data_IF_221443982260
#
_entry.id   IF_221443982260
#
_cell.length_a   1.000
_cell.length_b   1.000
_cell.length_c   1.000
_cell.angle_alpha   90.00
_cell.angle_beta   90.00
_cell.angle_gamma   90.00
#
_symmetry.space_group_name_H-M   'P 1'
#
loop_
_entity.id
_entity.type
_entity.pdbx_description
1 polymer ?
#
# COMPACT_ATOMS: atom_id res chain seq x y z
N UNK A 1 -26.91 3.50 143.94
CA UNK A 1 -26.12 3.75 142.93
C UNK A 1 -25.41 2.99 141.53
N UNK A 2 -25.23 1.93 142.10
CA UNK A 2 -24.92 0.75 140.75
C UNK A 2 -26.03 1.03 140.35
N UNK A 3 -27.04 0.70 140.53
CA UNK A 3 -28.74 0.73 139.53
C UNK A 3 -29.01 1.73 138.88
N UNK A 4 -28.82 2.81 139.49
CA UNK A 4 -29.23 4.01 138.34
C UNK A 4 -27.94 4.21 137.63
N UNK A 5 -26.89 3.73 137.93
CA UNK A 5 -25.18 4.04 136.89
C UNK A 5 -25.57 2.75 135.70
N UNK A 6 -26.22 1.40 135.87
CA UNK A 6 -26.56 0.86 134.79
C UNK A 6 -27.68 1.65 134.12
N UNK A 7 -28.43 2.02 134.65
CA UNK A 7 -29.80 2.37 133.86
C UNK A 7 -29.73 3.50 132.99
N UNK A 8 -28.50 4.09 133.55
CA UNK A 8 -28.16 5.71 132.38
C UNK A 8 -26.91 4.89 131.65
N UNK A 9 -26.40 4.08 132.25
CA UNK A 9 -25.67 3.23 130.73
C UNK A 9 -26.12 2.57 129.46
N UNK A 10 -27.01 2.03 130.01
CA UNK A 10 -28.68 1.53 129.07
C UNK A 10 -28.89 2.01 128.17
N UNK A 11 -29.34 3.59 128.59
CA UNK A 11 -29.78 4.69 128.04
C UNK A 11 -29.32 5.34 127.32
N UNK A 12 -28.20 5.60 127.68
CA UNK A 12 -26.61 6.44 126.58
C UNK A 12 -26.30 5.36 125.78
N UNK A 13 -26.38 3.94 125.77
CA UNK A 13 -26.33 2.80 124.50
C UNK A 13 -27.37 2.91 123.67
N UNK A 14 -28.50 2.48 124.24
CA UNK A 14 -29.75 3.07 123.67
C UNK A 14 -30.08 4.56 122.30
N UNK A 15 -29.30 5.33 123.14
CA UNK A 15 -29.45 6.55 122.11
C UNK A 15 -28.14 6.68 121.36
N UNK A 16 -27.22 6.33 121.66
CA UNK A 16 -26.20 6.18 120.32
C UNK A 16 -26.57 5.33 119.40
N UNK A 17 -27.21 3.81 119.62
CA UNK A 17 -27.47 2.87 118.80
C UNK A 17 -29.15 3.63 117.86
N UNK A 18 -29.45 4.50 118.02
CA UNK A 18 -31.03 5.37 117.48
C UNK A 18 -29.80 6.77 116.90
N UNK A 19 -29.20 7.06 117.48
CA UNK A 19 -28.29 8.10 116.54
C UNK A 19 -27.50 7.61 115.42
N UNK A 20 -27.22 6.34 115.59
CA UNK A 20 -26.30 5.17 114.19
C UNK A 20 -27.27 5.01 113.34
N UNK A 21 -28.56 4.33 113.61
CA UNK A 21 -29.60 4.02 113.09
C UNK A 21 -30.26 5.24 112.70
N UNK A 22 -30.41 6.53 112.87
CA UNK A 22 -30.94 7.38 112.34
C UNK A 22 -30.03 8.08 111.49
N UNK A 23 -28.94 8.01 111.13
CA UNK A 23 -28.00 8.59 110.06
C UNK A 23 -27.64 7.88 109.00
N UNK A 24 -28.38 8.65 107.71
CA UNK A 24 -28.60 8.01 106.57
C UNK A 24 -27.74 8.88 105.83
N UNK A 25 -26.94 8.31 105.11
CA UNK A 25 -25.72 8.52 103.90
C UNK A 25 -26.47 8.47 102.07
N UNK A 26 -26.43 9.75 101.61
CA UNK A 26 -27.42 9.50 100.28
C UNK A 26 -26.63 9.54 99.55
N UNK A 27 -26.23 9.42 98.35
CA UNK A 27 -25.25 8.87 97.36
C UNK A 27 -25.37 9.80 96.20
N UNK A 28 -24.92 10.49 95.63
CA UNK A 28 -25.17 11.69 94.67
C UNK A 28 -26.31 11.29 93.61
N UNK A 29 -25.85 9.86 93.15
CA UNK A 29 -26.84 9.31 92.27
C UNK A 29 -28.42 8.59 92.77
N UNK A 30 -28.62 9.25 93.49
CA UNK A 30 -29.72 8.86 94.47
C UNK A 30 -30.79 10.03 95.03
N UNK A 31 -32.13 10.03 95.01
CA UNK A 31 -32.85 10.67 95.70
C UNK A 31 -33.31 10.02 96.98
N UNK A 32 -33.21 10.29 98.32
CA UNK A 32 -33.97 9.78 99.50
C UNK A 32 -35.24 10.62 99.43
N UNK A 33 -35.85 9.90 99.90
CA UNK A 33 -37.85 10.60 99.94
C UNK A 33 -37.88 9.89 101.21
N UNK A 34 -37.78 10.57 102.45
CA UNK A 34 -38.10 10.73 104.06
C UNK A 34 -39.57 10.97 104.17
N UNK A 35 -40.54 9.87 104.75
CA UNK A 35 -41.49 10.55 105.11
C UNK A 35 -41.93 10.04 106.21
N UNK A 36 -42.88 11.12 106.73
CA UNK A 36 -43.56 11.18 108.48
C UNK A 36 -44.60 11.98 108.85
N UNK A 37 -44.42 12.10 110.26
CA UNK A 37 -46.00 13.14 110.44
C UNK A 37 -45.81 14.47 110.19
N UNK A 38 -44.75 15.48 109.61
CA UNK A 38 -44.66 16.48 109.77
C UNK A 38 -44.62 16.50 107.68
N UNK A 39 -45.05 15.83 106.90
CA UNK A 39 -44.63 15.64 105.79
C UNK A 39 -43.56 14.90 104.96
N UNK A 40 -43.37 15.23 103.63
CA UNK A 40 -42.32 14.33 103.00
C UNK A 40 -41.08 15.31 102.83
N UNK A 41 -39.40 15.04 103.11
CA UNK A 41 -38.79 15.66 102.68
C UNK A 41 -38.05 14.82 101.77
N UNK A 42 -37.29 15.34 100.67
CA UNK A 42 -36.37 15.22 99.81
C UNK A 42 -34.94 15.43 100.12
N UNK A 43 -34.52 14.42 100.13
CA UNK A 43 -32.46 14.65 100.29
C UNK A 43 -32.04 14.25 99.10
N UNK A 44 -30.91 14.86 98.39
CA UNK A 44 -30.05 14.15 97.07
C UNK A 44 -28.52 14.82 97.71
N UNK A 45 -27.75 13.93 97.85
CA UNK A 45 -25.98 14.11 97.76
C UNK A 45 -25.63 14.53 99.27
N UNK A 46 -26.52 14.54 100.21
CA UNK A 46 -26.22 14.86 101.55
C UNK A 46 -26.58 13.62 102.73
N UNK A 47 -25.76 13.77 103.41
CA UNK A 47 -26.29 13.27 104.70
C UNK A 47 -27.32 13.66 105.32
N UNK A 48 -28.15 12.75 105.62
CA UNK A 48 -29.82 13.32 106.72
C UNK A 48 -29.99 12.33 107.85
N UNK A 49 -30.78 13.19 108.30
CA UNK A 49 -30.81 11.99 109.94
C UNK A 49 -32.28 11.71 110.03
N UNK A 50 -32.96 10.48 109.94
CA UNK A 50 -33.89 10.15 109.96
C UNK A 50 -34.71 9.45 111.20
N UNK A 51 -35.74 9.69 111.99
CA UNK A 51 -36.38 9.17 112.98
C UNK A 51 -36.82 7.61 113.21
N UNK A 52 -35.68 6.34 113.77
CA UNK A 52 -36.34 5.40 113.29
C UNK A 52 -37.97 5.13 113.89
N UNK A 53 -38.84 4.23 113.21
CA UNK A 53 -39.99 3.30 114.08
C UNK A 53 -41.04 5.17 112.89
N UNK A 54 -40.24 6.01 113.06
CA UNK A 54 -41.57 7.11 112.90
C UNK A 54 -41.56 7.70 111.00
N UNK A 55 -40.13 7.49 110.52
CA UNK A 55 -40.19 7.90 109.33
C UNK A 55 -39.47 6.34 108.48
N UNK A 56 -40.29 6.66 107.19
CA UNK A 56 -39.95 5.77 106.29
C UNK A 56 -38.93 6.30 105.14
N UNK A 57 -38.18 5.83 104.61
CA UNK A 57 -37.33 5.77 103.59
C UNK A 57 -38.04 5.03 102.28
N UNK A 58 -37.83 5.80 101.35
CA UNK A 58 -37.57 5.20 99.87
C UNK A 58 -36.45 6.13 98.98
N UNK A 59 -36.27 5.13 98.23
CA UNK A 59 -34.92 6.00 97.43
C UNK A 59 -35.29 5.84 96.03
N UNK A 60 -35.11 6.46 95.24
CA UNK A 60 -35.36 6.94 93.91
C UNK A 60 -34.04 7.35 92.87
N UNK A 61 -33.86 6.14 92.01
CA UNK A 61 -32.42 6.39 91.33
C UNK A 61 -32.78 7.64 90.58
N UNK A 62 -31.53 8.28 90.26
CA UNK A 62 -31.33 9.39 89.55
C UNK A 62 -30.56 9.07 87.95
N UNK A 63 -30.19 8.15 87.86
CA UNK A 63 -29.34 7.24 86.88
C UNK A 63 -29.98 7.81 85.73
N UNK A 64 -29.82 7.79 84.26
CA UNK A 64 -29.84 7.92 83.03
C UNK A 64 -30.43 6.43 83.13
N UNK A 65 -32.00 6.58 82.29
CA UNK A 65 -33.01 5.37 81.68
C UNK A 65 -32.72 5.40 80.34
N UNK A 66 -32.49 4.72 79.51
CA UNK A 66 -32.69 4.12 78.37
C UNK A 66 -33.61 3.53 78.09
N UNK A 67 -34.44 4.04 77.36
CA UNK A 67 -36.00 3.60 76.97
C UNK A 67 -35.76 3.33 75.35
N UNK A 68 -35.79 2.29 74.83
CA UNK A 68 -35.86 1.73 73.07
C UNK A 68 -37.83 2.49 72.83
N UNK A 69 -37.60 3.41 72.45
CA UNK A 69 -38.59 3.39 71.40
C UNK A 69 -38.86 3.44 70.05
N UNK A 70 -39.86 2.60 69.53
CA UNK A 70 -40.33 1.95 68.33
C UNK A 70 -41.86 1.99 68.35
N UNK A 71 -42.31 2.39 67.00
CA UNK A 71 -43.87 2.30 66.78
C UNK A 71 -44.26 1.07 66.86
N UNK A 72 -45.76 0.93 67.47
CA UNK A 72 -46.38 -0.62 67.52
C UNK A 72 -47.01 -0.68 66.37
N UNK A 73 -47.21 0.33 64.98
CA UNK A 73 -48.23 0.47 63.99
C UNK A 73 -47.08 1.73 63.31
N UNK A 74 -47.67 1.07 61.71
CA UNK A 74 -47.27 1.93 60.76
C UNK A 74 -47.77 3.30 61.11
N UNK A 75 -47.10 4.49 60.68
CA UNK A 75 -47.43 5.73 61.34
C UNK A 75 -47.29 6.41 59.97
N UNK A 76 -48.84 7.16 59.42
CA UNK A 76 -48.86 7.66 58.50
C UNK A 76 -48.19 9.03 58.61
N UNK A 77 -47.03 9.40 57.63
CA UNK A 77 -46.81 10.64 57.52
C UNK A 77 -48.01 12.21 56.54
N UNK A 78 -47.16 13.09 57.11
CA UNK A 78 -47.70 14.79 56.09
C UNK A 78 -48.45 14.03 55.08
N UNK A 79 -47.93 13.19 54.12
CA UNK A 79 -48.09 12.52 53.06
C UNK A 79 -48.59 11.56 52.40
N UNK A 80 -49.37 10.92 53.60
CA UNK A 80 -50.11 9.61 53.84
C UNK A 80 -49.26 8.48 53.34
N UNK A 81 -47.62 8.67 53.61
CA UNK A 81 -46.90 7.34 53.59
C UNK A 81 -47.04 7.07 54.85
N UNK A 82 -47.12 5.83 55.24
CA UNK A 82 -47.07 4.42 56.19
C UNK A 82 -44.93 4.32 56.55
N UNK A 83 -44.93 4.68 57.51
CA UNK A 83 -43.65 4.61 57.82
C UNK A 83 -43.06 4.20 59.69
N UNK A 84 -43.04 2.95 60.31
CA UNK A 84 -41.91 3.20 61.12
C UNK A 84 -40.65 3.63 61.32
N UNK A 85 -40.97 4.24 62.97
CA UNK A 85 -39.63 4.57 63.30
C UNK A 85 -39.19 4.08 64.40
N UNK A 86 -37.75 3.67 64.48
CA UNK A 86 -36.67 3.46 65.78
C UNK A 86 -35.76 4.17 66.35
N UNK A 87 -35.86 4.48 67.59
CA UNK A 87 -35.16 5.69 68.24
C UNK A 87 -34.93 5.02 69.61
N UNK A 88 -33.94 5.79 70.15
CA UNK A 88 -33.33 5.21 71.40
C UNK A 88 -33.90 6.72 72.07
N UNK A 89 -34.05 6.78 73.39
CA UNK A 89 -34.29 8.01 74.44
C UNK A 89 -33.38 7.46 75.32
N UNK A 90 -32.88 8.54 75.98
CA UNK A 90 -31.80 8.89 77.44
C UNK A 90 -32.85 10.01 78.01
N UNK A 91 -33.50 9.17 79.39
CA UNK A 91 -34.37 10.45 80.13
C UNK A 91 -33.81 9.67 81.79
N UNK A 92 -34.08 10.80 82.33
CA UNK A 92 -33.13 10.91 83.76
C UNK A 92 -34.50 11.51 84.75
N UNK A 93 -34.49 11.50 85.76
CA UNK A 93 -35.34 12.04 86.66
C UNK A 93 -34.67 13.88 86.93
N UNK A 94 -35.62 14.81 86.75
CA UNK A 94 -34.84 16.04 87.05
C UNK A 94 -34.42 15.81 88.52
N UNK A 95 -33.30 16.51 89.13
CA UNK A 95 -32.51 16.63 90.39
C UNK A 95 -33.44 18.03 91.52
N UNK A 96 -34.40 18.63 90.71
CA UNK A 96 -35.31 19.93 91.61
C UNK A 96 -36.26 18.60 92.12
N UNK A 97 -36.21 19.40 93.34
CA UNK A 97 -37.08 18.98 94.62
C UNK A 97 -38.98 18.35 93.81
N UNK A 98 -39.61 19.73 93.37
CA UNK A 98 -40.66 19.40 92.54
C UNK A 98 -41.01 18.35 91.88
N UNK A 99 -40.10 17.76 90.93
CA UNK A 99 -39.79 16.62 90.21
C UNK A 99 -39.38 15.56 90.70
N UNK A 100 -38.94 15.35 91.54
CA UNK A 100 -38.55 14.33 92.58
C UNK A 100 -39.65 14.22 93.16
N UNK A 101 -40.39 14.84 93.99
CA UNK A 101 -42.01 14.89 94.42
C UNK A 101 -42.66 14.09 93.13
N UNK A 102 -42.74 14.61 92.07
CA UNK A 102 -43.76 14.30 90.96
C UNK A 102 -43.68 12.37 90.70
N UNK A 103 -42.37 12.24 89.94
CA UNK A 103 -41.50 11.24 89.97
C UNK A 103 -41.65 10.09 91.25
N UNK A 104 -41.08 10.46 92.48
CA UNK A 104 -42.28 9.82 93.57
C UNK A 104 -43.19 9.34 93.93
N UNK A 105 -44.14 9.95 93.58
CA UNK A 105 -45.67 9.78 93.40
C UNK A 105 -46.22 8.95 92.52
N UNK A 106 -45.20 8.73 91.40
CA UNK A 106 -46.17 7.75 90.42
C UNK A 106 -45.27 6.46 90.50
N UNK A 107 -43.51 6.71 90.48
CA UNK A 107 -42.98 5.18 90.35
C UNK A 107 -41.89 4.92 92.03
N UNK A 108 -42.45 5.42 92.41
CA UNK A 108 -41.64 5.20 94.49
C UNK A 108 -42.24 3.44 94.19
N UNK A 109 -43.11 2.97 93.93
CA UNK A 109 -43.89 1.50 94.31
C UNK A 109 -43.45 0.74 92.79
N UNK A 110 -43.05 1.22 91.62
CA UNK A 110 -42.80 0.62 90.42
C UNK A 110 -41.60 0.15 89.81
N UNK A 111 -41.39 -0.85 89.60
CA UNK A 111 -40.31 -1.24 88.82
C UNK A 111 -39.58 -0.19 87.74
N UNK A 112 -38.15 -0.58 87.57
CA UNK A 112 -37.70 0.59 86.68
C UNK A 112 -37.99 -0.23 85.51
N UNK A 113 -38.38 -0.86 85.03
CA UNK A 113 -38.97 -2.09 83.82
C UNK A 113 -41.07 -0.51 83.80
N UNK A 114 -41.48 -0.92 84.31
CA UNK A 114 -42.66 -0.27 84.76
C UNK A 114 -42.41 1.26 84.00
N UNK A 115 -41.16 1.86 84.78
CA UNK A 115 -40.99 3.50 84.25
C UNK A 115 -40.53 3.43 82.95
N UNK A 116 -39.56 2.31 82.33
CA UNK A 116 -39.58 2.43 80.93
C UNK A 116 -40.71 2.12 80.03
N UNK A 117 -41.44 1.15 80.28
CA UNK A 117 -42.53 1.35 79.66
C UNK A 117 -43.36 2.83 79.61
N UNK A 118 -43.53 3.38 80.54
CA UNK A 118 -44.68 4.70 80.72
C UNK A 118 -43.91 6.13 79.79
N UNK A 119 -42.85 5.73 79.86
CA UNK A 119 -42.14 6.64 79.49
C UNK A 119 -42.06 6.88 77.76
N UNK A 120 -41.85 5.09 77.57
CA UNK A 120 -42.18 4.70 75.83
C UNK A 120 -43.31 5.24 75.38
N UNK A 121 -44.35 4.92 76.08
CA UNK A 121 -45.75 4.69 75.69
C UNK A 121 -45.71 6.50 75.50
N UNK A 122 -45.39 7.36 75.91
CA UNK A 122 -45.45 8.69 76.28
C UNK A 122 -44.71 8.99 74.77
N UNK A 123 -43.68 9.11 75.07
CA UNK A 123 -42.32 9.24 73.78
C UNK A 123 -42.83 8.77 72.55
N UNK A 124 -43.39 7.14 72.24
CA UNK A 124 -44.07 7.02 71.53
C UNK A 124 -45.17 7.56 70.99
N UNK A 125 -46.14 8.36 71.44
CA UNK A 125 -47.47 9.05 71.59
C UNK A 125 -46.91 10.28 70.68
N UNK A 126 -46.03 11.09 71.26
CA UNK A 126 -45.57 12.20 70.85
C UNK A 126 -44.55 12.07 69.71
N UNK A 127 -44.00 10.98 68.93
CA UNK A 127 -42.81 10.75 67.79
C UNK A 127 -44.13 10.77 67.00
N UNK A 128 -44.71 9.84 67.28
CA UNK A 128 -46.21 9.46 66.05
C UNK A 128 -47.21 10.83 65.70
N UNK A 129 -46.85 11.86 66.64
CA UNK A 129 -47.35 13.08 66.76
C UNK A 129 -46.85 13.78 65.58
N UNK A 130 -45.34 13.88 65.50
CA UNK A 130 -44.28 15.10 65.07
C UNK A 130 -44.18 14.06 64.01
N UNK A 131 -44.14 12.46 63.29
CA UNK A 131 -44.75 12.06 62.19
C UNK A 131 -45.48 12.71 61.26
N UNK A 132 -46.80 12.62 61.79
CA UNK A 132 -48.05 13.29 61.12
C UNK A 132 -47.78 14.47 60.48
N UNK A 133 -47.16 15.33 60.76
CA UNK A 133 -46.61 16.39 60.50
C UNK A 133 -45.76 17.05 59.34
N UNK A 134 -44.53 15.95 59.42
CA UNK A 134 -43.22 16.21 58.85
C UNK A 134 -43.62 15.62 57.39
N UNK A 135 -42.47 15.63 56.00
CA UNK A 135 -42.87 14.62 55.20
C UNK A 135 -42.01 13.77 55.27
N UNK A 136 -41.80 12.75 54.31
CA UNK A 136 -41.20 11.61 54.28
C UNK A 136 -39.15 12.31 54.00
N UNK A 137 -39.24 12.83 53.43
CA UNK A 137 -38.12 13.64 52.49
C UNK A 137 -37.51 13.86 53.63
N UNK A 138 -37.94 15.02 54.85
CA UNK A 138 -37.70 15.82 55.68
C UNK A 138 -36.91 15.27 56.68
N UNK A 139 -37.89 14.11 57.06
CA UNK A 139 -37.63 12.90 58.33
C UNK A 139 -36.31 12.43 57.92
N UNK A 140 -36.72 11.59 56.79
CA UNK A 140 -34.96 10.86 56.34
C UNK A 140 -34.09 11.64 56.42
N UNK A 141 -34.02 12.91 56.32
CA UNK A 141 -32.71 13.92 55.46
C UNK A 141 -31.92 14.43 56.97
N UNK A 142 -33.07 14.86 57.57
CA UNK A 142 -32.85 16.08 58.80
C UNK A 142 -33.00 15.31 59.93
N UNK A 143 -32.71 13.94 60.36
CA UNK A 143 -32.85 13.00 61.55
C UNK A 143 -32.29 13.58 63.10
N UNK A 144 -32.12 15.02 62.81
CA UNK A 144 -31.66 15.50 64.18
C UNK A 144 -32.64 16.28 64.41
N UNK A 145 -32.99 17.23 63.15
CA UNK A 145 -34.41 18.38 63.39
C UNK A 145 -35.52 17.54 63.97
N UNK A 146 -35.93 15.97 63.47
CA UNK A 146 -37.25 15.11 64.01
C UNK A 146 -36.45 14.87 65.46
N UNK A 147 -35.71 14.63 66.00
CA UNK A 147 -35.62 14.41 67.31
C UNK A 147 -35.51 15.64 68.51
N UNK A 148 -35.47 16.41 67.46
CA UNK A 148 -35.64 17.52 68.30
C UNK A 148 -36.42 18.48 68.63
N UNK A 149 -37.83 18.43 67.84
CA UNK A 149 -39.01 18.24 67.49
C UNK A 149 -39.63 17.14 68.35
N UNK A 150 -39.50 15.74 68.46
CA UNK A 150 -40.19 15.15 68.98
C UNK A 150 -39.69 15.29 70.70
N UNK A 151 -38.48 15.55 70.92
CA UNK A 151 -37.84 16.23 72.35
C UNK A 151 -38.93 17.26 73.11
N UNK A 152 -39.02 18.13 72.23
CA UNK A 152 -39.67 19.09 72.46
C UNK A 152 -41.05 19.25 72.67
N UNK A 153 -41.81 18.22 72.16
CA UNK A 153 -43.19 17.79 72.31
C UNK A 153 -43.58 17.06 73.18
N UNK A 154 -42.60 16.23 73.34
CA UNK A 154 -42.29 15.05 74.90
C UNK A 154 -42.21 15.48 76.00
N UNK A 155 -41.53 17.02 75.95
CA UNK A 155 -40.97 17.82 77.33
C UNK A 155 -41.93 18.05 78.45
N UNK A 156 -43.03 18.23 77.58
CA UNK A 156 -44.34 19.21 78.64
C UNK A 156 -44.86 17.85 79.11
N UNK A 157 -45.07 16.40 78.93
CA UNK A 157 -45.65 15.48 79.40
C UNK A 157 -44.49 14.36 79.98
N UNK A 158 -43.51 14.90 79.94
CA UNK A 158 -42.17 13.87 80.62
C UNK A 158 -42.44 15.18 82.13
N UNK A 159 -42.33 16.44 81.86
CA UNK A 159 -42.00 17.46 83.15
C UNK A 159 -43.09 17.10 83.95
N UNK A 160 -44.31 16.75 83.65
CA UNK A 160 -45.93 16.08 84.50
C UNK A 160 -45.68 14.89 85.04
N UNK A 161 -44.62 13.87 85.11
CA UNK A 161 -44.05 12.45 85.81
C UNK A 161 -42.72 13.06 86.50
N UNK A 162 -41.91 14.40 86.45
CA UNK A 162 -40.58 14.95 86.79
C UNK A 162 -39.33 13.59 86.26
N UNK A 163 -39.74 13.30 84.96
CA UNK A 163 -38.94 13.21 84.17
C UNK A 163 -38.48 14.54 82.96
N UNK A 164 -37.01 13.88 82.62
CA UNK A 164 -36.30 14.77 81.48
C UNK A 164 -35.68 14.37 80.65
N UNK A 165 -35.59 14.33 79.63
CA UNK A 165 -35.16 14.12 78.43
C UNK A 165 -33.71 14.73 78.01
N UNK A 166 -32.69 13.88 77.96
CA UNK A 166 -31.07 14.28 78.00
C UNK A 166 -31.17 14.15 76.02
N UNK A 167 -31.54 13.09 75.66
CA UNK A 167 -31.19 13.15 73.96
C UNK A 167 -32.32 12.28 73.71
N UNK A 168 -32.81 12.52 72.43
CA UNK A 168 -33.03 11.31 71.21
C UNK A 168 -32.44 11.08 70.66
N UNK A 169 -32.10 10.05 70.55
CA UNK A 169 -31.50 9.35 68.50
C UNK A 169 -32.04 8.58 67.85
N UNK A 170 -32.66 8.92 66.94
CA UNK A 170 -33.09 8.04 65.68
C UNK A 170 -32.31 6.82 65.38
N UNK A 171 -32.59 5.40 65.06
CA UNK A 171 -31.95 4.75 64.95
C UNK A 171 -32.13 4.41 63.15
N UNK A 172 -33.40 4.24 62.72
CA UNK A 172 -33.79 3.11 61.65
C UNK A 172 -35.10 4.16 61.30
N UNK A 173 -35.29 4.43 59.85
CA UNK A 173 -37.04 4.38 59.17
C UNK A 173 -36.92 3.73 57.94
N UNK A 174 -38.11 2.80 58.40
CA UNK A 174 -38.67 1.75 57.88
C UNK A 174 -39.86 2.05 57.04
N UNK A 175 -40.15 1.85 55.62
CA UNK A 175 -41.34 1.72 54.98
C UNK A 175 -42.18 0.26 54.44
N UNK A 176 -43.01 0.44 54.66
CA UNK A 176 -43.49 -0.69 54.11
C UNK A 176 -43.93 -1.00 52.39
N UNK A 177 -43.51 0.43 51.78
CA UNK A 177 -44.14 0.29 50.43
C UNK A 177 -42.49 0.35 49.91
N UNK A 178 -41.33 0.64 50.04
CA UNK A 178 -40.29 0.83 49.49
C UNK A 178 -40.25 1.95 49.17
N UNK A 179 -40.67 2.86 49.50
CA UNK A 179 -41.13 4.50 49.21
C UNK A 179 -39.07 4.77 49.76
N UNK A 180 -38.93 4.89 50.28
CA UNK A 180 -37.64 4.97 51.33
C UNK A 180 -36.28 4.98 50.09
N UNK A 181 -36.47 3.50 49.74
CA UNK A 181 -35.56 3.06 48.39
C UNK A 181 -35.72 3.82 47.24
N UNK A 182 -36.93 4.47 46.92
CA UNK A 182 -37.14 4.56 45.68
C UNK A 182 -36.89 6.04 45.47
N UNK A 183 -36.60 6.45 46.53
CA UNK A 183 -36.53 8.26 46.90
C UNK A 183 -34.87 7.73 46.68
N UNK A 184 -34.34 7.00 47.16
CA UNK A 184 -32.44 6.76 46.95
C UNK A 184 -32.26 6.63 45.60
N UNK A 185 -33.11 5.69 44.55
CA UNK A 185 -32.88 5.15 43.52
C UNK A 185 -33.02 6.59 43.03
N UNK A 186 -34.33 7.47 42.65
CA UNK A 186 -34.14 8.67 42.09
C UNK A 186 -32.95 9.74 42.28
N UNK A 187 -32.70 9.80 43.71
CA UNK A 187 -31.59 11.13 44.20
C UNK A 187 -30.48 10.28 43.31
N UNK A 188 -30.04 9.08 43.28
CA UNK A 188 -29.30 8.56 42.59
C UNK A 188 -28.90 9.19 41.15
N UNK A 189 -29.98 8.35 40.20
CA UNK A 189 -30.29 9.13 39.49
C UNK A 189 -30.08 10.64 38.67
N UNK A 190 -30.70 11.14 39.41
CA UNK A 190 -30.25 12.37 39.25
C UNK A 190 -28.80 13.39 39.19
N UNK A 191 -27.71 12.76 40.29
CA UNK A 191 -26.79 12.99 40.65
C UNK A 191 -25.85 12.15 39.70
N UNK A 192 -26.26 11.15 38.70
CA UNK A 192 -25.37 10.48 37.48
C UNK A 192 -25.70 11.76 36.58
N UNK A 193 -26.87 11.86 36.48
CA UNK A 193 -27.37 13.23 35.13
C UNK A 193 -26.78 14.16 35.11
N UNK A 194 -26.57 14.84 36.44
CA UNK A 194 -25.87 16.19 37.25
C UNK A 194 -24.59 15.83 36.70
N UNK A 195 -24.03 14.54 37.32
CA UNK A 195 -22.79 14.70 36.95
C UNK A 195 -22.38 14.38 35.22
N UNK A 196 -23.16 13.72 34.49
CA UNK A 196 -22.77 13.56 33.05
C UNK A 196 -22.85 14.70 32.34
N UNK A 197 -24.02 15.42 32.89
CA UNK A 197 -24.19 17.28 32.03
C UNK A 197 -22.83 17.65 32.49
N UNK A 198 -21.95 17.76 33.77
CA UNK A 198 -20.93 18.49 34.36
C UNK A 198 -19.72 17.93 33.55
N UNK A 199 -19.71 16.44 33.15
CA UNK A 199 -18.39 16.12 32.23
C UNK A 199 -18.93 16.28 30.78
N UNK A 200 -20.12 16.41 29.85
CA UNK A 200 -20.22 16.65 29.15
C UNK A 200 -19.76 18.14 28.79
N UNK A 201 -19.85 19.22 29.83
CA UNK A 201 -19.20 20.77 29.92
C UNK A 201 -18.34 20.55 29.50
N UNK A 202 -17.38 19.99 30.67
CA UNK A 202 -16.24 19.63 31.00
C UNK A 202 -15.45 19.10 29.33
N UNK A 203 -15.78 18.19 28.83
CA UNK A 203 -15.57 17.69 28.03
C UNK A 203 -14.93 18.89 26.44
N UNK A 204 -16.44 19.21 26.39
CA UNK A 204 -16.66 20.26 25.83
C UNK A 204 -15.58 21.68 25.43
N UNK A 205 -15.30 21.82 26.74
CA UNK A 205 -14.95 23.21 27.59
C UNK A 205 -13.33 22.89 26.83
N UNK A 206 -12.73 21.55 27.15
CA UNK A 206 -11.26 20.95 26.54
C UNK A 206 -11.18 20.61 25.31
N UNK A 207 -12.42 20.15 24.66
CA UNK A 207 -12.45 20.29 22.85
C UNK A 207 -11.74 22.02 22.45
N UNK A 208 -13.01 22.55 23.06
CA UNK A 208 -12.71 23.79 22.32
C UNK A 208 -11.47 24.67 23.36
N UNK A 209 -10.80 24.45 23.80
CA UNK A 209 -9.48 24.58 24.55
C UNK A 209 -8.16 23.82 23.46
N UNK A 210 -8.75 23.13 23.29
CA UNK A 210 -7.68 22.55 22.23
C UNK A 210 -7.62 22.63 20.96
N UNK A 211 -8.65 22.77 20.23
CA UNK A 211 -9.37 23.14 19.19
C UNK A 211 -8.47 24.33 18.37
N UNK A 212 -8.43 25.28 19.92
CA UNK A 212 -8.29 27.09 19.86
C UNK A 212 -6.35 26.86 19.84
N UNK A 213 -5.96 25.79 20.81
CA UNK A 213 -4.72 26.02 20.54
C UNK A 213 -4.00 25.31 19.10
N UNK A 214 -4.60 24.21 18.61
CA UNK A 214 -4.45 23.75 17.41
C UNK A 214 -3.95 24.96 16.47
N UNK A 215 -5.13 25.86 16.25
CA UNK A 215 -5.59 27.03 15.69
C UNK A 215 -4.30 27.90 15.84
N UNK A 216 -4.05 28.25 16.81
CA UNK A 216 -3.05 29.19 17.34
C UNK A 216 -1.69 28.40 17.12
N UNK A 217 -1.33 27.34 16.99
CA UNK A 217 -0.48 26.40 16.64
C UNK A 217 -0.21 26.72 14.81
N UNK A 218 -1.22 25.96 14.57
CA UNK A 218 -0.96 26.12 12.92
C UNK A 218 -1.12 27.95 12.27
N UNK A 219 -1.71 28.89 12.77
CA UNK A 219 -1.37 30.26 12.21
C UNK A 219 -0.12 30.11 12.58
N UNK A 220 0.65 30.08 13.62
CA UNK A 220 2.18 29.93 13.40
C UNK A 220 2.94 29.49 12.92
N UNK A 221 2.79 28.40 12.33
CA UNK A 221 3.18 27.38 11.62
C UNK A 221 2.82 28.06 9.87
N UNK A 222 1.72 28.15 9.77
CA UNK A 222 1.79 28.79 8.63
C UNK A 222 2.11 30.54 7.95
N UNK A 223 2.42 30.54 8.99
CA UNK A 223 2.94 32.20 8.69
C UNK A 223 4.73 31.59 8.63
N UNK A 224 4.95 31.31 9.71
CA UNK A 224 6.53 30.94 9.35
C UNK A 224 6.91 30.22 8.31
N UNK A 225 5.99 29.20 7.89
CA UNK A 225 6.05 28.61 6.42
C UNK A 225 6.49 29.54 5.23
N UNK A 226 5.02 30.62 5.50
CA UNK A 226 5.21 31.81 4.41
C UNK A 226 5.86 32.56 4.08
N UNK A 227 6.92 33.25 5.63
CA UNK A 227 7.89 33.63 5.48
C UNK A 227 9.36 32.84 4.92
N UNK A 228 9.37 31.37 5.01
CA UNK A 228 10.49 30.84 4.64
C UNK A 228 10.55 30.79 3.07
N UNK A 229 8.91 30.61 3.05
CA UNK A 229 9.02 30.50 1.07
C UNK A 229 9.13 32.10 0.71
N UNK A 230 8.35 33.26 1.20
CA UNK A 230 9.11 34.44 0.92
C UNK A 230 10.69 34.93 0.66
N UNK A 231 11.39 34.06 2.22
CA UNK A 231 12.62 34.31 1.65
C UNK A 231 13.70 33.46 0.49
N UNK A 232 12.63 32.12 0.20
CA UNK A 232 13.40 31.30 -0.53
C UNK A 232 13.26 32.08 -1.96
N UNK A 233 11.74 32.58 -2.43
CA UNK A 233 11.44 33.86 -3.29
C UNK A 233 12.85 34.33 -3.95
N UNK A 234 12.92 35.31 -2.55
CA UNK A 234 13.48 36.24 -2.67
C UNK A 234 15.19 36.09 -3.32
N UNK A 235 15.47 34.54 -2.64
CA UNK A 235 16.81 34.14 -2.68
C UNK A 235 16.80 33.75 -4.35
N UNK A 236 16.21 32.86 -4.94
CA UNK A 236 15.86 32.92 -6.12
C UNK A 236 15.86 33.69 -7.05
N UNK A 237 15.12 34.62 -6.77
CA UNK A 237 15.07 36.11 -7.68
C UNK A 237 16.78 36.77 -7.26
N UNK A 238 17.04 36.42 -6.43
CA UNK A 238 18.53 37.34 -6.07
C UNK A 238 19.48 36.40 -6.84
N UNK A 239 19.73 34.61 -7.02
CA UNK A 239 20.09 34.35 -8.13
C UNK A 239 20.13 34.27 -9.26
N UNK A 240 19.30 34.77 -9.30
CA UNK A 240 18.96 34.93 -11.22
C UNK A 240 19.27 36.06 -11.65
N UNK A 241 19.22 37.32 -10.91
CA UNK A 241 19.74 38.75 -11.23
C UNK A 241 21.17 38.10 -10.86
N UNK A 242 21.67 38.20 -10.19
CA UNK A 242 23.32 37.38 -10.54
C UNK A 242 23.85 36.53 -11.32
N UNK A 243 23.05 35.74 -11.45
CA UNK A 243 23.31 34.88 -12.45
C UNK A 243 23.25 35.29 -14.06
N UNK A 244 22.14 36.03 -14.25
CA UNK A 244 22.00 36.94 -15.30
C UNK A 244 23.40 37.92 -15.45
N UNK A 245 23.59 38.56 -14.87
CA UNK A 245 25.02 39.46 -13.82
C UNK A 245 26.38 38.96 -14.67
N UNK A 246 26.52 37.24 -14.31
CA UNK A 246 27.85 36.36 -14.41
C UNK A 246 27.44 35.89 -15.90
N UNK A 247 26.34 36.06 -16.46
CA UNK A 247 26.42 35.36 -17.95
C UNK A 247 26.56 36.50 -18.88
N UNK A 248 26.23 37.83 -18.75
CA UNK A 248 26.69 39.10 -19.27
C UNK A 248 27.84 38.93 -19.16
N UNK A 249 28.58 39.42 -17.65
CA UNK A 249 30.02 39.11 -18.01
C UNK A 249 31.02 38.12 -17.91
N UNK A 250 30.48 37.02 -18.86
CA UNK A 250 31.32 35.79 -19.24
C UNK A 250 31.01 36.35 -20.61
N UNK A 251 29.43 36.72 -21.16
CA UNK A 251 29.54 37.02 -22.86
C UNK A 251 30.27 38.13 -23.16
N UNK A 252 30.91 38.73 -22.01
CA UNK A 252 31.63 40.15 -22.59
C UNK A 252 33.48 39.22 -23.14
N UNK A 253 33.34 38.76 -21.92
CA UNK A 253 34.37 38.04 -21.55
C UNK A 253 34.80 37.26 -22.61
N UNK A 254 34.36 36.20 -23.49
CA UNK A 254 34.07 35.32 -24.36
C UNK A 254 34.37 35.85 -25.45
N UNK A 255 33.38 37.15 -25.95
CA UNK A 255 33.39 37.77 -27.05
C UNK A 255 35.00 39.14 -27.68
N UNK A 256 35.06 39.08 -26.09
CA UNK A 256 36.21 39.94 -26.27
C UNK A 256 37.85 38.63 -26.64
N UNK A 257 37.55 37.34 -26.23
CA UNK A 257 38.59 37.03 -26.24
C UNK A 257 38.51 36.13 -27.93
N UNK A 258 37.21 36.21 -28.34
CA UNK A 258 36.67 35.68 -29.78
C UNK A 258 37.39 37.16 -30.70
N UNK A 259 37.45 38.31 -30.31
CA UNK A 259 37.81 39.54 -30.84
C UNK A 259 39.17 39.46 -31.26
N UNK A 260 39.82 39.16 -29.61
CA UNK A 260 41.33 38.62 -29.98
C UNK A 260 41.88 37.55 -30.49
N UNK A 261 41.36 36.09 -30.47
CA UNK A 261 41.87 35.09 -31.21
C UNK A 261 41.68 35.42 -32.44
N UNK A 262 40.65 36.38 -33.53
CA UNK A 262 40.17 36.32 -34.38
C UNK A 262 41.35 37.59 -35.43
N UNK A 263 41.92 38.52 -34.13
CA UNK A 263 42.99 39.25 -34.57
C UNK A 263 44.78 38.65 -34.41
N UNK A 264 44.14 37.31 -33.68
CA UNK A 264 45.96 36.86 -33.28
C UNK A 264 45.53 35.71 -34.57
N UNK A 265 44.49 34.63 -34.86
CA UNK A 265 44.27 34.16 -36.32
C UNK A 265 44.92 34.86 -37.49
N UNK A 266 43.98 36.25 -37.55
CA UNK A 266 44.34 37.19 -38.86
C UNK A 266 45.52 37.30 -39.08
N UNK A 267 46.73 37.43 -38.22
CA UNK A 267 48.18 37.75 -37.98
C UNK A 267 48.91 36.90 -38.49
N UNK A 268 48.25 35.25 -37.57
CA UNK A 268 49.20 33.83 -38.42
C UNK A 268 48.79 33.49 -39.43
N UNK A 269 47.50 33.76 -40.41
CA UNK A 269 47.17 33.43 -41.50
C UNK A 269 47.83 34.71 -42.22
N UNK A 270 48.11 35.79 -42.00
CA UNK A 270 49.32 36.48 -42.84
C UNK A 270 50.51 35.98 -42.92
N UNK A 271 51.13 35.64 -41.51
CA UNK A 271 52.43 35.11 -41.52
C UNK A 271 52.57 33.90 -42.20
N UNK A 272 51.26 32.62 -42.06
CA UNK A 272 51.48 31.64 -43.03
C UNK A 272 51.02 31.97 -44.44
N UNK A 273 50.55 33.27 -45.19
CA UNK A 273 51.00 33.46 -46.64
C UNK A 273 51.82 33.48 -46.31
N UNK A 274 52.69 34.42 -45.43
CA UNK A 274 54.08 35.04 -46.22
C UNK A 274 55.24 33.74 -46.08
N UNK A 275 54.93 33.50 -45.26
CA UNK A 275 55.84 31.92 -45.08
C UNK A 275 55.50 30.45 -46.44
N UNK A 276 54.47 30.93 -47.29
CA UNK A 276 54.39 29.87 -47.96
C UNK A 276 54.27 30.54 -49.05
N UNK A 277 54.83 31.71 -49.26
CA UNK A 277 55.19 32.52 -50.64
C UNK A 277 56.39 32.91 -51.01
N UNK A 278 57.29 31.95 -49.22
CA UNK A 278 58.42 32.21 -49.37
C UNK A 278 58.96 30.94 -49.35
N UNK A 279 58.41 30.21 -49.40
CA UNK A 279 58.86 28.72 -49.68
C UNK A 279 58.11 28.17 -51.93
N UNK A 280 57.60 29.14 -51.92
CA UNK A 280 57.41 28.65 -53.54
C UNK A 280 58.00 29.46 -54.17
N UNK A 281 58.71 30.54 -53.89
CA UNK A 281 59.59 31.28 -53.77
C UNK A 281 60.86 30.63 -54.27
N UNK A 282 61.36 29.64 -53.23
CA UNK A 282 62.23 28.82 -53.03
C UNK A 282 62.06 27.75 -53.71
N UNK A 283 60.95 26.91 -54.12
CA UNK A 283 60.42 25.76 -55.17
C UNK A 283 60.22 25.85 -56.55
N UNK A 284 60.52 27.23 -56.67
CA UNK A 284 60.75 28.07 -58.05
C UNK A 284 62.16 27.87 -58.43
N UNK A 285 63.44 29.05 -57.53
CA UNK A 285 64.84 28.64 -57.90
C UNK A 285 65.37 27.19 -57.78
N UNK A 286 64.84 26.11 -57.35
CA UNK A 286 64.88 25.40 -57.54
C UNK A 286 64.62 24.57 -58.58
N UNK A 287 63.59 24.34 -59.21
CA UNK A 287 63.16 24.52 -60.47
C UNK A 287 64.15 24.72 -61.66
N UNK A 288 64.15 25.80 -61.04
CA UNK A 288 65.03 26.56 -62.29
C UNK A 288 66.40 26.10 -62.26
N UNK A 289 66.96 25.76 -61.28
CA UNK A 289 68.53 24.73 -61.54
C UNK A 289 68.72 23.64 -61.88
N UNK A 290 67.15 22.91 -61.79
CA UNK A 290 66.88 21.38 -62.35
C UNK A 290 67.03 21.41 -63.28
N UNK A 291 65.91 22.38 -64.37
CA UNK A 291 66.44 23.10 -65.71
C UNK A 291 67.29 23.08 -66.24
N UNK A 292 68.20 23.78 -65.51
CA UNK A 292 69.51 23.99 -66.29
C UNK A 292 70.33 22.74 -66.13
N UNK A 293 70.44 21.73 -65.36
CA UNK A 293 71.01 20.54 -65.00
C UNK A 293 70.17 19.79 -66.63
N UNK A 294 69.00 19.78 -66.40
CA UNK A 294 68.76 18.53 -67.46
C UNK A 294 68.86 19.18 -69.13
N UNK A 295 68.95 20.51 -69.43
CA UNK A 295 69.58 21.10 -70.74
C UNK A 295 70.91 20.18 -70.48
N UNK A 296 71.84 20.72 -70.03
CA UNK A 296 73.28 19.89 -70.08
C UNK A 296 73.20 18.27 -70.17
N UNK A 297 72.39 17.98 -69.36
CA UNK A 297 72.81 16.54 -69.61
C UNK A 297 72.21 15.71 -71.70
N UNK A 298 71.28 17.03 -71.79
CA UNK A 298 70.61 16.58 -72.94
C UNK A 298 71.58 16.61 -74.42
N UNK A 299 71.76 17.43 -74.26
CA UNK A 299 73.04 18.32 -75.20
C UNK A 299 74.20 17.39 -74.82
N UNK A 300 74.73 16.86 -73.95
CA UNK A 300 75.84 16.02 -74.11
C UNK A 300 75.01 14.43 -75.20
N UNK A 301 74.34 14.26 -74.63
CA UNK A 301 73.48 13.08 -75.40
C UNK A 301 73.42 12.85 -76.84
N UNK A 302 72.87 14.37 -77.20
CA UNK A 302 72.44 14.64 -78.73
C UNK A 302 74.00 14.60 -79.52
N UNK A 303 74.69 14.96 -78.91
CA UNK A 303 76.47 15.05 -79.71
C UNK A 303 76.97 13.52 -79.51
N UNK A 304 76.53 12.83 -78.65
CA UNK A 304 77.52 11.53 -78.95
C UNK A 304 76.35 10.77 -79.71
N UNK A 305 75.45 10.64 -79.60
CA UNK A 305 73.83 10.43 -80.53
C UNK A 305 74.78 10.88 -82.23
N UNK A 306 74.97 11.89 -82.51
CA UNK A 306 75.27 12.19 -83.15
C UNK A 306 76.50 11.93 -84.65
N UNK A 307 77.70 11.80 -83.34
CA UNK A 307 78.89 11.41 -83.86
C UNK A 307 79.00 10.05 -84.34
N UNK A 308 77.93 9.08 -83.52
CA UNK A 308 77.58 7.46 -83.38
C UNK A 308 76.79 7.37 -85.04
N UNK A 309 75.85 8.17 -85.29
CA UNK A 309 75.31 7.83 -86.68
C UNK A 309 76.09 8.41 -88.03
N UNK A 310 76.79 9.22 -87.70
CA UNK A 310 77.55 9.37 -88.91
C UNK A 310 78.77 8.48 -89.41
N UNK A 311 79.39 7.58 -87.83
CA UNK A 311 80.29 6.72 -88.38
C UNK A 311 79.63 5.11 -88.78
N UNK A 312 78.48 5.27 -88.53
CA UNK A 312 77.84 3.71 -89.23
C UNK A 312 77.06 4.23 -90.57
N UNK A 313 77.21 5.81 -91.23
CA UNK A 313 76.50 5.37 -92.35
C UNK A 313 77.78 5.64 -93.46
N UNK A 314 79.23 5.79 -93.11
CA UNK A 314 80.13 5.63 -93.97
C UNK A 314 80.59 3.74 -93.81
N UNK A 315 80.21 3.12 -93.21
CA UNK A 315 80.50 1.98 -93.47
C UNK A 315 79.37 1.22 -94.24
N UNK A 316 78.46 1.50 -94.28
CA UNK A 316 77.12 1.27 -95.03
C UNK A 316 77.51 1.39 -96.29
N UNK A 317 77.80 2.64 -96.84
CA UNK A 317 78.18 3.31 -97.97
C UNK A 317 79.81 2.41 -98.55
N UNK A 318 80.74 1.81 -97.98
CA UNK A 318 82.01 1.34 -98.21
C UNK A 318 81.64 -0.27 -98.68
N UNK A 319 80.62 -0.67 -98.00
CA UNK A 319 79.83 -2.28 -98.11
C UNK A 319 79.36 -2.18 -99.68
N UNK A 320 78.38 -1.37 -99.53
CA UNK A 320 77.55 -1.25 -101.28
C UNK A 320 78.08 -1.24 -102.58
N UNK A 321 79.22 -0.67 -102.40
CA UNK A 321 80.43 -0.67 -103.53
C UNK A 321 80.92 -1.44 -103.45
N UNK A 322 81.03 -2.32 -102.63
CA UNK A 322 81.49 -3.82 -103.13
C UNK A 322 80.82 -4.69 -103.67
N UNK A 323 79.50 -4.85 -102.92
CA UNK A 323 78.92 -5.63 -103.61
C UNK A 323 78.02 -5.45 -105.10
N UNK A 324 77.96 -3.96 -105.44
CA UNK A 324 78.12 -3.76 -106.94
C UNK A 324 78.78 -4.05 -107.76
N UNK A 325 80.23 -3.76 -107.72
CA UNK A 325 81.42 -4.65 -108.58
C UNK A 325 81.16 -5.75 -108.38
N UNK A 326 80.64 -6.56 -107.39
CA UNK A 326 80.75 -8.68 -107.52
C UNK A 326 79.83 -9.00 -108.31
N UNK A 327 78.54 -7.65 -108.52
CA UNK A 327 77.73 -8.43 -109.01
C UNK A 327 77.50 -8.01 -110.56
N UNK A 328 78.30 -7.51 -111.02
CA UNK A 328 78.51 -6.58 -112.27
C UNK A 328 79.49 -8.41 -113.20
N UNK A 329 80.35 -8.28 -112.39
CA UNK A 329 81.33 -9.14 -112.79
C UNK A 329 81.02 -10.81 -112.64
N UNK A 330 79.58 -11.06 -111.99
CA UNK A 330 79.13 -12.53 -111.97
C UNK A 330 78.47 -12.13 -112.89
N UNK A 331 77.78 -11.35 -113.52
CA UNK A 331 76.71 -11.50 -114.62
C UNK A 331 77.14 -11.69 -116.38
N UNK A 332 78.31 -11.00 -116.41
CA UNK A 332 79.55 -11.13 -117.59
C UNK A 332 79.74 -12.72 -117.57
N UNK A 333 80.14 -13.19 -116.46
CA UNK A 333 80.44 -15.08 -116.95
C UNK A 333 79.42 -15.91 -116.94
N UNK A 334 78.26 -15.07 -116.58
CA UNK A 334 77.17 -16.48 -117.00
C UNK A 334 76.47 -16.56 -118.44
N UNK A 335 76.65 -15.27 -118.91
CA UNK A 335 75.95 -14.66 -120.38
C UNK A 335 77.09 -15.34 -121.55
N UNK A 336 78.20 -15.28 -120.89
CA UNK A 336 79.54 -16.06 -121.79
C UNK A 336 79.45 -17.66 -121.76
N UNK A 337 79.32 -18.13 -120.70
CA UNK A 337 78.49 -19.95 -120.32
C UNK A 337 77.69 -20.19 -121.23
N UNK A 338 76.28 -19.38 -121.50
CA UNK A 338 75.46 -19.86 -122.01
C UNK A 338 75.27 -19.42 -123.60
N UNK A 339 75.91 -18.42 -123.75
CA UNK A 339 76.34 -18.74 -125.24
C UNK A 339 77.54 -19.73 -125.73
N UNK A 340 78.53 -20.57 -124.93
CA UNK A 340 78.97 -21.68 -125.26
C UNK A 340 77.99 -22.99 -125.10
N UNK A 341 76.90 -23.08 -124.17
CA UNK A 341 76.08 -24.38 -124.04
C UNK A 341 75.09 -24.47 -125.56
N UNK A 342 74.31 -23.32 -125.83
CA UNK A 342 73.54 -23.50 -127.05
C UNK A 342 74.43 -23.82 -128.28
N UNK A 343 75.79 -23.62 -128.47
CA UNK A 343 76.39 -23.81 -129.55
C UNK A 343 76.57 -25.08 -129.79
N UNK A 344 76.88 -26.56 -128.46
CA UNK A 344 77.06 -27.49 -128.12
C UNK A 344 75.66 -28.84 -128.73
N UNK A 345 74.63 -27.71 -128.07
CA UNK A 345 72.87 -28.73 -128.56
C UNK A 345 73.07 -28.57 -129.71
N UNK A 346 73.46 -27.52 -130.47
CA UNK A 346 72.96 -27.39 -132.04
C UNK A 346 73.57 -28.48 -132.65
N UNK A 347 74.97 -29.40 -132.42
CA UNK A 347 75.61 -29.99 -132.92
C UNK A 347 75.39 -31.58 -132.74
N UNK A 348 74.57 -31.75 -131.57
CA UNK A 348 74.32 -32.99 -130.83
C UNK A 348 72.66 -33.49 -131.86
N UNK A 349 72.24 -32.29 -131.52
CA UNK A 349 70.65 -32.25 -132.34
C UNK A 349 70.73 -32.61 -133.61
N UNK A 350 71.71 -32.68 -134.34
CA UNK A 350 72.06 -32.89 -135.86
C UNK A 350 72.60 -34.11 -136.11
N UNK A 351 73.29 -34.96 -134.64
CA UNK A 351 74.10 -36.06 -135.40
C UNK A 351 72.77 -37.28 -134.52
N UNK A 352 71.52 -36.59 -134.43
CA UNK A 352 70.74 -37.46 -133.41
C UNK A 352 69.79 -37.47 -134.46
N UNK A 353 69.83 -36.83 -135.25
CA UNK A 353 68.59 -37.39 -136.58
C UNK A 353 69.10 -37.79 -137.83
N UNK A 354 70.51 -38.10 -138.04
CA UNK A 354 70.52 -38.34 -138.81
C UNK A 354 70.58 -40.30 -138.90
N UNK A 355 70.94 -40.81 -137.44
CA UNK A 355 70.92 -42.15 -137.01
C UNK A 355 69.70 -42.87 -136.98
N UNK A 356 68.79 -42.16 -136.35
CA UNK A 356 67.07 -42.22 -136.58
C UNK A 356 66.60 -42.17 -137.80
N UNK A 357 66.87 -41.94 -139.23
CA UNK A 357 66.18 -41.93 -139.90
C UNK A 357 66.85 -43.57 -140.57
N UNK A 358 67.46 -44.76 -140.54
CA UNK A 358 68.05 -45.68 -140.58
C UNK A 358 66.89 -46.71 -139.61
N UNK A 359 66.09 -46.61 -138.22
CA UNK A 359 65.68 -47.33 -138.08
C UNK A 359 64.06 -47.58 -137.94
N UNK A 360 63.36 -46.55 -138.52
CA UNK A 360 62.34 -46.22 -139.87
C UNK A 360 62.10 -46.75 -139.91
N UNK A 361 62.48 -47.92 -140.36
CA UNK A 361 62.26 -49.11 -141.91
C UNK A 361 61.49 -50.07 -141.32
N UNK A 362 62.74 -50.62 -140.19
CA UNK A 362 62.42 -52.09 -139.19
C UNK A 362 60.97 -52.08 -138.81
N UNK A 363 60.51 -50.98 -137.55
CA UNK A 363 59.45 -51.16 -137.08
C UNK A 363 57.99 -50.64 -137.95
N UNK A 364 58.01 -50.66 -138.63
CA UNK A 364 56.70 -50.48 -139.35
C UNK A 364 56.16 -51.81 -140.01
N UNK A 365 56.89 -53.03 -139.78
CA UNK A 365 56.78 -54.08 -140.88
C UNK A 365 56.03 -54.45 -139.17
N UNK A 366 56.28 -54.15 -138.27
CA UNK A 366 56.02 -55.03 -136.95
C UNK A 366 54.48 -54.82 -135.34
N UNK A 367 54.62 -53.68 -136.15
CA UNK A 367 53.32 -53.09 -135.41
C UNK A 367 51.69 -53.02 -136.32
N UNK A 368 51.80 -53.38 -137.96
CA UNK A 368 50.91 -53.83 -138.05
C UNK A 368 49.80 -55.02 -138.01
N UNK A 369 51.01 -56.03 -137.39
CA UNK A 369 50.21 -57.22 -136.99
C UNK A 369 49.82 -57.22 -135.68
N UNK A 370 49.83 -56.20 -134.41
CA UNK A 370 49.54 -56.06 -133.70
C UNK A 370 48.18 -55.27 -133.40
N UNK A 371 47.54 -54.97 -134.47
CA UNK A 371 46.38 -54.01 -134.55
C UNK A 371 44.91 -55.04 -134.91
N UNK A 372 45.72 -56.05 -135.75
CA UNK A 372 44.80 -57.24 -135.79
C UNK A 372 44.34 -58.16 -134.65
N UNK A 373 44.75 -58.46 -133.87
CA UNK A 373 44.22 -59.35 -132.58
C UNK A 373 43.93 -58.50 -131.38
N UNK A 374 43.98 -57.10 -131.43
CA UNK A 374 43.17 -56.42 -130.43
C UNK A 374 41.96 -55.95 -131.00
N UNK A 375 41.57 -56.53 -131.84
CA UNK A 375 40.00 -56.21 -132.31
C UNK A 375 39.05 -57.27 -132.05
N UNK A 376 39.70 -58.52 -131.86
CA UNK A 376 39.08 -59.52 -131.59
C UNK A 376 38.65 -60.02 -130.24
N UNK A 377 39.47 -59.01 -128.98
CA UNK A 377 39.14 -59.40 -127.58
C UNK A 377 38.05 -58.56 -127.01
N UNK A 378 37.78 -57.02 -128.02
CA UNK A 378 36.51 -56.41 -127.49
C UNK A 378 35.38 -56.95 -128.45
N UNK A 379 34.87 -58.54 -128.35
CA UNK A 379 33.58 -59.33 -129.01
C UNK A 379 33.23 -60.14 -128.09
N UNK A 380 33.56 -60.63 -126.79
CA UNK A 380 32.65 -61.51 -126.15
C UNK A 380 33.10 -60.83 -124.39
N UNK A 381 32.55 -59.91 -123.98
CA UNK A 381 31.84 -60.83 -122.95
C UNK A 381 30.85 -59.64 -122.26
N UNK A 382 29.73 -59.90 -122.12
CA UNK A 382 28.60 -58.74 -121.79
C UNK A 382 28.42 -59.10 -120.52
N UNK A 383 27.87 -58.25 -120.11
CA UNK A 383 26.70 -58.06 -118.83
C UNK A 383 27.16 -57.60 -117.44
N UNK A 384 26.54 -55.88 -117.18
CA UNK A 384 25.51 -55.92 -116.03
C UNK A 384 26.51 -54.46 -115.36
N UNK A 385 25.55 -53.77 -114.57
CA UNK A 385 24.94 -53.13 -113.36
C UNK A 385 26.45 -51.91 -113.17
N UNK A 386 25.58 -51.22 -113.53
CA UNK A 386 26.01 -49.34 -113.40
C UNK A 386 24.62 -49.46 -112.21
N UNK A 387 24.56 -49.55 -111.27
CA UNK A 387 23.42 -49.39 -110.48
C UNK A 387 23.72 -49.38 -109.01
N UNK A 388 23.95 -48.39 -108.30
CA UNK A 388 23.62 -48.18 -106.83
C UNK A 388 23.39 -46.84 -105.97
N UNK A 389 23.27 -45.96 -106.26
CA UNK A 389 23.92 -44.53 -105.90
C UNK A 389 22.81 -43.32 -105.92
N UNK A 390 21.35 -43.92 -106.73
CA UNK A 390 20.63 -42.62 -107.32
C UNK A 390 19.19 -43.18 -106.76
N UNK A 391 19.23 -43.88 -105.91
CA UNK A 391 17.51 -44.54 -105.87
C UNK A 391 16.79 -45.22 -104.86
N UNK A 392 16.83 -44.11 -103.62
CA UNK A 392 15.78 -44.53 -102.83
C UNK A 392 15.76 -43.44 -101.59
N UNK A 393 14.88 -42.33 -101.69
CA UNK A 393 13.43 -41.76 -100.94
C UNK A 393 14.05 -41.25 -99.80
N UNK A 394 13.96 -39.79 -99.39
CA UNK A 394 13.18 -39.38 -98.51
C UNK A 394 12.97 -38.01 -98.04
N UNK A 395 11.66 -37.24 -99.33
CA UNK A 395 11.60 -35.85 -99.05
C UNK A 395 10.19 -35.60 -98.38
N UNK A 396 9.64 -34.88 -97.65
CA UNK A 396 8.81 -34.05 -97.29
C UNK A 396 7.77 -35.10 -96.05
N UNK A 397 7.29 -34.44 -95.26
CA UNK A 397 6.79 -33.37 -95.12
C UNK A 397 6.43 -32.73 -93.13
N UNK A 398 7.33 -31.90 -92.56
CA UNK A 398 7.26 -31.71 -90.85
C UNK A 398 6.59 -30.09 -90.62
N UNK A 399 5.91 -29.36 -91.84
CA UNK A 399 5.27 -28.50 -91.68
C UNK A 399 3.84 -28.74 -91.81
N UNK A 400 2.98 -28.89 -91.50
CA UNK A 400 1.45 -29.56 -91.05
C UNK A 400 1.00 -30.20 -89.69
N UNK A 401 1.89 -29.77 -88.63
CA UNK A 401 1.36 -30.27 -87.24
C UNK A 401 1.26 -29.08 -85.82
N UNK A 402 2.04 -27.93 -85.94
CA UNK A 402 2.15 -26.99 -85.28
C UNK A 402 1.19 -26.32 -84.94
N UNK A 403 -0.25 -27.10 -85.75
CA UNK A 403 -1.58 -26.23 -85.98
C UNK A 403 -2.70 -25.80 -84.57
N UNK A 404 -2.16 -26.72 -83.49
CA UNK A 404 -3.56 -26.84 -82.45
C UNK A 404 -2.33 -26.63 -81.18
N UNK A 405 -1.80 -25.44 -80.77
CA UNK A 405 -1.48 -25.02 -79.40
C UNK A 405 -2.05 -23.19 -78.95
N UNK A 406 -3.01 -22.59 -79.50
CA UNK A 406 -3.01 -21.25 -78.87
C UNK A 406 -4.66 -21.09 -79.02
N UNK A 407 -5.25 -22.02 -78.15
CA UNK A 407 -7.33 -21.58 -78.24
C UNK A 407 -7.52 -21.43 -76.81
N UNK A 408 -7.10 -21.87 -75.18
CA UNK A 408 -7.80 -22.12 -74.49
C UNK A 408 -7.57 -21.04 -73.42
N UNK A 409 -7.29 -19.60 -73.71
CA UNK A 409 -7.08 -18.09 -72.98
C UNK A 409 -7.86 -18.21 -71.75
N UNK A 410 -7.51 -17.20 -71.01
CA UNK A 410 -7.73 -16.19 -70.22
C UNK A 410 -8.38 -15.03 -70.62
N UNK A 411 -10.03 -15.01 -70.49
CA UNK A 411 -11.06 -13.95 -71.06
C UNK A 411 -11.53 -13.45 -69.43
N UNK A 412 -10.87 -12.40 -69.38
CA UNK A 412 -11.40 -11.38 -68.63
C UNK A 412 -13.09 -10.94 -69.19
N UNK A 413 -13.37 -10.17 -68.34
CA UNK A 413 -14.14 -9.35 -67.99
C UNK A 413 -15.20 -8.56 -66.56
N UNK A 414 -14.67 -7.14 -66.25
CA UNK A 414 -15.43 -6.98 -65.46
C UNK A 414 -16.84 -5.77 -65.54
N UNK A 415 -18.11 -6.43 -65.13
CA UNK A 415 -18.83 -4.82 -65.27
C UNK A 415 -19.97 -4.86 -63.77
N UNK A 416 -19.67 -4.00 -62.66
CA UNK A 416 -20.94 -3.14 -62.11
C UNK A 416 -22.55 -3.41 -61.65
N UNK A 417 -22.62 -3.32 -60.43
CA UNK A 417 -23.84 -3.16 -60.08
C UNK A 417 -24.47 -3.52 -58.17
N UNK A 418 -24.55 -2.22 -57.69
CA UNK A 418 -24.64 -2.27 -56.44
C UNK A 418 -26.21 -2.70 -56.40
N UNK A 419 -26.35 -3.13 -54.91
CA UNK A 419 -28.13 -3.13 -54.70
C UNK A 419 -28.22 -4.11 -53.91
N UNK A 420 -27.86 -4.28 -52.61
CA UNK A 420 -28.93 -4.72 -51.40
C UNK A 420 -30.12 -4.75 -52.00
N UNK A 421 -30.83 -5.88 -51.69
CA UNK A 421 -30.45 -6.54 -49.92
C UNK A 421 -32.00 -8.03 -50.53
N UNK A 422 -31.43 -9.07 -49.31
CA UNK A 422 -32.46 -10.04 -49.15
C UNK A 422 -33.21 -10.75 -49.87
N UNK A 423 -33.41 -11.59 -50.72
CA UNK A 423 -34.27 -13.35 -50.46
C UNK A 423 -33.53 -14.09 -50.67
N UNK A 424 -33.46 -15.11 -49.65
CA UNK A 424 -33.81 -15.26 -48.49
C UNK A 424 -33.55 -17.38 -48.26
N UNK A 425 -31.90 -17.17 -46.97
CA UNK A 425 -32.49 -18.46 -46.24
C UNK A 425 -32.73 -19.45 -46.95
N UNK A 426 -31.40 -20.47 -47.30
CA UNK A 426 -31.62 -21.92 -46.95
C UNK A 426 -30.34 -22.60 -47.29
N UNK A 427 -29.44 -21.84 -47.77
CA UNK A 427 -28.46 -22.91 -48.42
C UNK A 427 -26.97 -22.54 -47.56
N UNK A 428 -27.23 -22.39 -46.28
CA UNK A 428 -26.50 -22.94 -44.93
C UNK A 428 -26.82 -23.78 -44.44
N UNK A 429 -25.86 -25.45 -44.25
CA UNK A 429 -26.53 -25.98 -43.47
C UNK A 429 -26.19 -27.68 -44.32
N UNK A 430 -25.12 -27.58 -45.25
CA UNK A 430 -24.52 -29.33 -45.60
C UNK A 430 -23.08 -29.68 -45.90
N UNK A 431 -22.40 -28.60 -45.30
CA UNK A 431 -20.72 -29.02 -46.06
C UNK A 431 -19.83 -28.54 -44.67
N UNK A 432 -19.98 -29.29 -43.69
CA UNK A 432 -19.03 -29.41 -42.74
C UNK A 432 -19.35 -30.60 -41.83
N UNK A 433 -19.85 -31.98 -42.56
CA UNK A 433 -19.92 -32.95 -41.73
C UNK A 433 -19.35 -34.56 -42.17
N UNK A 434 -18.28 -33.89 -43.22
CA UNK A 434 -16.89 -35.02 -44.02
C UNK A 434 -16.04 -34.85 -43.16
N UNK A 435 -15.60 -34.30 -42.05
CA UNK A 435 -13.99 -34.30 -41.49
C UNK A 435 -14.43 -34.80 -40.48
N UNK A 436 -15.87 -34.74 -39.38
CA UNK A 436 -16.34 -35.42 -38.03
C UNK A 436 -15.95 -36.64 -37.51
N UNK A 437 -16.84 -37.07 -38.85
CA UNK A 437 -16.98 -38.89 -38.88
C UNK A 437 -16.06 -39.49 -38.69
N UNK A 438 -14.42 -39.09 -38.76
CA UNK A 438 -13.37 -40.05 -39.29
C UNK A 438 -13.00 -40.58 -37.62
N UNK A 439 -13.08 -39.17 -36.47
CA UNK A 439 -12.82 -39.51 -35.28
C UNK A 439 -13.43 -40.49 -34.09
N UNK A 440 -14.72 -40.35 -34.64
CA UNK A 440 -15.68 -41.24 -33.83
C UNK A 440 -14.75 -42.75 -34.20
N UNK A 441 -14.80 -43.09 -35.44
CA UNK A 441 -14.75 -44.48 -36.03
C UNK A 441 -13.22 -44.83 -35.21
N UNK A 442 -12.56 -44.02 -34.70
CA UNK A 442 -11.09 -44.83 -34.65
C UNK A 442 -11.00 -44.78 -33.10
N UNK A 443 -11.68 -44.18 -31.85
CA UNK A 443 -11.27 -44.25 -30.49
C UNK A 443 -12.22 -45.24 -29.87
N UNK A 444 -13.84 -45.01 -30.34
CA UNK A 444 -14.73 -46.20 -29.88
C UNK A 444 -14.90 -45.71 -28.25
N UNK A 445 -14.77 -44.17 -27.77
CA UNK A 445 -14.99 -43.76 -26.62
C UNK A 445 -15.78 -42.34 -26.58
N UNK A 446 -17.22 -42.08 -26.24
CA UNK A 446 -18.02 -40.99 -26.42
C UNK A 446 -18.26 -40.68 -25.07
N UNK A 447 -16.91 -39.66 -25.20
CA UNK A 447 -17.33 -38.94 -23.70
C UNK A 447 -18.29 -37.61 -23.56
N UNK A 448 -19.33 -37.49 -24.28
CA UNK A 448 -20.34 -37.16 -24.13
C UNK A 448 -21.70 -38.00 -23.31
N UNK A 449 -21.08 -38.90 -23.22
CA UNK A 449 -21.94 -40.10 -22.51
C UNK A 449 -21.77 -40.12 -20.74
N UNK A 450 -20.55 -39.56 -20.73
CA UNK A 450 -19.79 -40.09 -18.83
C UNK A 450 -20.34 -38.78 -18.01
N UNK A 451 -20.83 -37.84 -18.49
CA UNK A 451 -21.05 -36.65 -18.10
C UNK A 451 -22.96 -36.08 -17.70
N UNK A 452 -23.69 -37.07 -18.71
CA UNK A 452 -25.51 -36.78 -18.40
C UNK A 452 -25.73 -37.99 -17.79
N UNK A 453 -24.90 -38.93 -17.28
CA UNK A 453 -25.64 -40.09 -16.48
C UNK A 453 -25.27 -39.92 -14.66
N UNK A 454 -25.16 -38.71 -14.07
CA UNK A 454 -25.62 -38.48 -13.15
C UNK A 454 -26.79 -38.10 -12.73
N UNK A 455 -27.94 -37.71 -13.31
CA UNK A 455 -28.36 -37.52 -12.95
C UNK A 455 -29.94 -38.26 -14.16
N UNK A 456 -31.15 -38.85 -13.07
CA UNK A 456 -32.13 -39.35 -12.97
C UNK A 456 -32.21 -40.58 -13.93
N UNK A 457 -32.43 -41.82 -13.55
CA UNK A 457 -33.27 -42.72 -13.28
C UNK A 457 -32.63 -44.20 -12.69
N UNK A 458 -33.35 -43.76 -11.09
CA UNK A 458 -34.56 -45.05 -10.31
C UNK A 458 -35.21 -44.57 -9.32
N UNK A 459 -36.43 -44.44 -10.17
CA UNK A 459 -37.84 -44.77 -8.94
C UNK A 459 -37.85 -46.12 -9.10
N UNK A 460 -37.97 -46.51 -7.57
CA UNK A 460 -38.46 -47.74 -7.25
C UNK A 460 -38.95 -47.67 -5.54
N UNK A 461 -40.01 -47.60 -5.24
CA UNK A 461 -40.41 -48.02 -3.53
C UNK A 461 -40.50 -46.88 -2.70
N UNK A 462 -41.68 -46.14 -2.76
CA UNK A 462 -43.07 -46.49 -2.35
C UNK A 462 -43.12 -47.33 -0.88
N UNK A 463 -43.87 -46.37 0.07
CA UNK A 463 -44.58 -47.03 1.43
C UNK A 463 -43.62 -46.79 2.59
N UNK A 464 -43.69 -45.75 3.45
CA UNK A 464 -44.26 -46.13 5.24
C UNK A 464 -43.15 -44.94 5.99
N UNK A 465 -44.15 -44.42 6.21
CA UNK A 465 -45.31 -43.89 7.46
C UNK A 465 -44.26 -43.83 9.01
N UNK A 466 -44.69 -42.73 9.72
CA UNK A 466 -44.53 -41.84 10.71
C UNK A 466 -43.26 -42.45 12.01
N UNK A 467 -42.94 -41.39 12.57
CA UNK A 467 -43.20 -41.62 14.38
C UNK A 467 -41.25 -41.45 14.64
N UNK A 468 -41.57 -40.86 15.89
CA UNK A 468 -40.46 -40.80 16.93
C UNK A 468 -39.26 -39.98 16.42
N UNK A 469 -38.90 -39.00 17.72
CA UNK A 469 -37.76 -38.89 18.35
C UNK A 469 -36.52 -38.59 18.14
N UNK A 470 -35.58 -37.71 18.29
CA UNK A 470 -34.82 -37.03 19.53
C UNK A 470 -35.13 -35.70 19.35
#
# INVERSE_FOLDING_TARGET
MTDVLIILGLVAVLLIILFAASYVKVRPDKAVIITGPRGSRIVTGKATIRIPFIQRIDMLPLDLIQVDIRTSSAVPTNEFINIFVDGVANIKIQSDEASIRLAGEIFLTRSLEDVKQIAKEVLEGNMREIIGQMKLRELVQNRDKFAEQVKLSALADMKKMGLDIVNITIQNFADKNGVIDDLGVDNIAQIRKDASIARANSEKEVEIATSKAKELANDARIKAELEIEQQNNSLALRQAELKQKADVAKATADASYEIQFANEAKTINISKQNAEIAKREKEIELRTKEVEVEEKTLEARIKKAAEAERYAREQKAEAELFVRTKEAEATLAEEERRAQAVKLQAEAERFQQEQKAIGIQAVGLAEAEAILKKAEAMKKMESAAVLELVLNSNVLPNIVKAAAEPLTKVDKIVMYGDGNNTKLMSDVINSSTQVLESVKEATGLDLASLLAGFGAAKLTKDASKKESDQ
#
